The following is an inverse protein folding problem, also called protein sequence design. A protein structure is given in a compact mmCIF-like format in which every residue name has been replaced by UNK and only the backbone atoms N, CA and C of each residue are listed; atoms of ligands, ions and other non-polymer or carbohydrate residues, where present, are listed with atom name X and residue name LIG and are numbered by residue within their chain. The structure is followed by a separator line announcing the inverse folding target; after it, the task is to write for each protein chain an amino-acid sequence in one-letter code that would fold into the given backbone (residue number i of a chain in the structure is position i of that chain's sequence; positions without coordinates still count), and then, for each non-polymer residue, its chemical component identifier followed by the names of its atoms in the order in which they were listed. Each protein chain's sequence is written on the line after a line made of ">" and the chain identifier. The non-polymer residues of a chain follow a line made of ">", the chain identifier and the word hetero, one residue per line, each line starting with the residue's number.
data_IF_959293910375
#
_entry.id   IF_959293910375
#
_cell.length_a   1.000
_cell.length_b   1.000
_cell.length_c   1.000
_cell.angle_alpha   90.00
_cell.angle_beta   90.00
_cell.angle_gamma   90.00
#
_symmetry.space_group_name_H-M   'P 1'
#
loop_
_entity.id
_entity.type
_entity.pdbx_description
1 polymer ?
#
# COMPACT_ATOMS: atom_id res chain seq x y z
N UNK A 1 -0.53 -0.32 -24.46
CA UNK A 1 -1.23 -1.14 -22.95
C UNK A 1 -0.80 -0.49 -22.23
N UNK A 2 -2.22 -1.10 -20.90
CA UNK A 2 -2.40 0.43 -19.92
C UNK A 2 -1.38 0.08 -18.77
N UNK A 3 -0.38 0.81 -18.48
CA UNK A 3 0.73 1.29 -17.41
C UNK A 3 1.05 2.20 -17.09
N UNK A 4 0.75 2.46 -15.60
CA UNK A 4 0.60 3.72 -14.96
C UNK A 4 2.06 3.40 -13.73
N UNK A 5 2.35 4.58 -13.56
CA UNK A 5 3.36 5.05 -12.61
C UNK A 5 3.39 6.00 -11.65
N UNK A 6 3.39 5.61 -10.58
CA UNK A 6 3.26 6.25 -9.53
C UNK A 6 4.40 6.57 -8.88
N UNK A 7 4.96 8.33 -8.91
CA UNK A 7 6.18 8.45 -7.81
C UNK A 7 5.61 8.70 -6.86
N UNK A 8 6.03 7.71 -5.52
CA UNK A 8 5.70 7.86 -4.08
C UNK A 8 6.38 8.85 -2.92
N UNK A 9 6.27 9.52 -2.72
CA UNK A 9 7.16 9.88 -1.47
C UNK A 9 6.28 9.27 -0.08
N UNK A 10 7.72 8.53 0.72
CA UNK A 10 7.15 8.25 2.21
C UNK A 10 6.83 9.33 2.82
N UNK A 11 6.20 9.58 4.29
CA UNK A 11 5.84 11.13 4.41
C UNK A 11 6.19 10.12 5.92
N UNK A 12 5.98 9.34 6.80
CA UNK A 12 6.55 8.81 7.96
C UNK A 12 7.22 7.10 8.12
N UNK A 13 7.90 7.50 8.91
CA UNK A 13 8.74 5.99 8.71
C UNK A 13 8.43 4.93 8.06
N UNK A 14 8.95 4.29 7.05
CA UNK A 14 8.68 3.12 6.24
C UNK A 14 9.61 1.83 6.79
N UNK A 15 9.15 1.18 7.76
CA UNK A 15 9.58 -0.56 8.11
C UNK A 15 9.07 -1.94 6.55
N UNK A 16 9.75 -1.54 5.94
CA UNK A 16 9.86 -2.21 4.85
C UNK A 16 10.96 -3.69 5.04
N UNK A 17 10.75 -4.58 5.22
CA UNK A 17 11.87 -5.88 4.97
C UNK A 17 12.04 -6.73 3.99
N UNK A 18 13.01 -7.23 3.62
CA UNK A 18 13.56 -8.30 2.38
C UNK A 18 12.41 -9.74 3.06
N UNK A 19 13.33 -10.48 2.29
CA UNK A 19 13.61 -12.27 2.64
C UNK A 19 13.06 -12.08 4.48
N UNK A 20 14.05 -11.30 4.80
CA UNK A 20 14.45 -11.52 6.25
C UNK A 20 13.46 -10.50 6.75
N UNK A 21 12.83 -10.63 7.86
CA UNK A 21 11.12 -9.67 8.47
C UNK A 21 12.16 -8.75 9.31
N UNK A 22 13.71 -9.29 9.97
CA UNK A 22 14.41 -8.70 10.66
C UNK A 22 15.49 -8.29 10.73
N UNK A 23 15.69 -8.29 8.97
CA UNK A 23 16.73 -8.29 8.24
C UNK A 23 16.97 -6.78 7.93
N UNK A 24 18.29 -6.50 8.23
CA UNK A 24 18.83 -4.86 8.16
C UNK A 24 19.72 -5.89 6.25
N UNK A 25 19.48 -4.55 5.21
CA UNK A 25 18.70 -3.23 4.84
C UNK A 25 16.96 -3.61 5.18
N UNK A 26 16.53 -2.19 5.63
CA UNK A 26 15.21 -2.15 4.18
C UNK A 26 15.17 -2.57 2.81
N UNK A 27 14.31 -3.11 2.78
CA UNK A 27 13.96 -3.12 1.08
C UNK A 27 12.66 -2.48 0.91
N UNK A 28 12.15 -1.53 0.07
CA UNK A 28 10.85 -1.26 -0.80
C UNK A 28 10.43 -2.73 -2.01
N UNK A 29 10.17 -3.43 -1.72
CA UNK A 29 9.79 -4.46 -3.04
C UNK A 29 8.52 -4.59 -3.26
N UNK A 30 8.77 -5.08 -4.36
CA UNK A 30 7.16 -4.92 -5.08
C UNK A 30 6.44 -6.14 -4.75
N UNK A 31 6.68 -7.18 -4.19
CA UNK A 31 6.04 -7.73 -3.34
C UNK A 31 5.61 -8.06 -1.92
N UNK A 32 6.37 -6.90 -1.44
CA UNK A 32 4.94 -6.14 -0.17
C UNK A 32 4.42 -5.38 -0.41
N UNK A 33 4.42 -4.60 -1.57
CA UNK A 33 3.62 -3.68 -2.28
C UNK A 33 2.37 -4.49 -2.78
N UNK A 34 2.38 -5.25 -3.16
CA UNK A 34 1.43 -6.33 -3.68
C UNK A 34 0.76 -7.39 -2.90
N UNK A 35 1.25 -7.26 -1.65
CA UNK A 35 0.81 -7.64 -0.73
C UNK A 35 -0.25 -6.98 0.04
N UNK A 36 0.36 -5.53 0.04
CA UNK A 36 -1.06 -4.17 0.75
C UNK A 36 -2.28 -4.22 -0.23
N UNK A 37 -1.45 -4.19 -1.60
CA UNK A 37 -2.63 -4.00 -2.78
C UNK A 37 -3.71 -5.10 -2.84
N UNK A 38 -3.37 -6.08 -2.69
CA UNK A 38 -4.34 -7.22 -1.85
C UNK A 38 -5.53 -7.25 -0.85
N UNK A 39 -4.50 -6.80 0.18
CA UNK A 39 -5.35 -6.65 1.76
C UNK A 39 -5.84 -5.36 1.06
N UNK A 40 -6.34 -4.29 0.37
CA UNK A 40 -7.12 -2.93 0.23
C UNK A 40 -7.94 -3.56 -0.72
N UNK A 41 -7.29 -4.34 -1.89
CA UNK A 41 -8.50 -4.87 -2.97
C UNK A 41 -9.77 -5.62 -2.49
N UNK A 42 -9.43 -6.60 -1.18
CA UNK A 42 -10.13 -7.54 -0.08
C UNK A 42 -10.99 -6.62 0.60
N UNK A 43 -10.60 -5.59 1.56
CA UNK A 43 -11.23 -4.46 1.87
C UNK A 43 -12.31 -4.15 1.63
N UNK A 44 -12.18 -3.89 0.01
CA UNK A 44 -13.31 -2.99 -1.17
C UNK A 44 -14.40 -3.57 -1.68
N UNK A 45 -13.71 -5.01 -1.92
CA UNK A 45 -14.70 -6.04 -2.28
C UNK A 45 -15.79 -6.11 -0.82
N UNK A 46 -15.44 -6.54 0.15
CA UNK A 46 -16.13 -7.02 1.24
C UNK A 46 -16.51 -5.73 1.92
N UNK A 47 -16.01 -4.61 2.11
CA UNK A 47 -16.73 -3.79 2.10
C UNK A 47 -17.68 -2.86 1.54
N UNK A 48 -17.86 -2.61 0.13
CA UNK A 48 -18.68 -2.45 -0.74
C UNK A 48 -19.61 -3.39 -1.51
N UNK A 49 -19.78 -3.86 -0.87
CA UNK A 49 -20.49 -5.27 -1.06
C UNK A 49 -21.02 -5.75 -2.27
N UNK A 50 -19.96 -6.28 -3.17
CA UNK A 50 -19.54 -6.40 -4.67
C UNK A 50 -20.96 -6.99 -4.69
N UNK A 51 -21.37 -6.26 -5.82
CA UNK A 51 -22.98 -7.25 -6.27
C UNK A 51 -24.12 -7.44 -6.06
N UNK A 52 -23.79 -7.49 -4.73
CA UNK A 52 -25.24 -8.10 -3.75
C UNK A 52 -24.74 -9.54 -3.17
N UNK A 53 -23.32 -9.41 -3.19
CA UNK A 53 -22.41 -10.94 -2.87
C UNK A 53 -22.25 -10.97 -1.44
N UNK A 54 -23.20 -11.81 -0.73
CA UNK A 54 -22.60 -12.27 0.91
C UNK A 54 -21.62 -12.70 1.07
N UNK A 55 -19.92 -11.86 1.32
CA UNK A 55 -18.88 -12.55 1.30
C UNK A 55 -18.96 -13.34 2.62
N UNK A 56 -20.20 -13.60 3.50
CA UNK A 56 -20.20 -14.62 4.18
C UNK A 56 -19.42 -16.09 3.62
N UNK A 57 -19.37 -16.10 1.98
CA UNK A 57 -18.74 -17.04 1.64
C UNK A 57 -17.23 -16.72 1.06
N UNK A 58 -16.33 -16.89 2.21
CA UNK A 58 -15.14 -16.54 1.98
C UNK A 58 -14.27 -17.05 0.45
N UNK A 59 -14.54 -17.88 -0.09
CA UNK A 59 -13.93 -18.49 -1.54
C UNK A 59 -14.33 -17.44 -2.59
N UNK A 60 -15.68 -17.25 -2.54
CA UNK A 60 -16.02 -15.95 -3.84
C UNK A 60 -14.53 -14.29 -3.10
N UNK A 61 -14.46 -14.19 -2.42
CA UNK A 61 -13.17 -13.19 -2.13
C UNK A 61 -11.93 -13.76 -1.99
N UNK A 62 -11.51 -14.88 -2.51
CA UNK A 62 -10.11 -15.18 -2.78
C UNK A 62 -10.31 -15.57 -4.25
N UNK A 63 -11.11 -15.58 -4.97
CA UNK A 63 -11.46 -15.65 -5.95
C UNK A 63 -11.49 -14.21 -6.91
N UNK A 64 -12.37 -13.43 -6.25
CA UNK A 64 -12.60 -12.29 -7.05
C UNK A 64 -10.71 -11.63 -6.50
N UNK A 65 -10.26 -11.93 -5.83
CA UNK A 65 -8.73 -11.72 -5.65
C UNK A 65 -7.86 -11.96 -6.93
N UNK A 66 -7.95 -13.57 -6.51
CA UNK A 66 -7.36 -14.36 -7.36
C UNK A 66 -7.12 -13.75 -8.96
N UNK A 67 -8.49 -12.93 -9.36
CA UNK A 67 -8.77 -12.66 -10.91
C UNK A 67 -7.93 -11.14 -11.22
N UNK A 68 -7.52 -10.65 -9.88
CA UNK A 68 -6.57 -9.21 -10.36
C UNK A 68 -5.11 -9.75 -10.16
N UNK A 69 -5.05 -10.54 -9.09
CA UNK A 69 -3.34 -10.23 -8.60
C UNK A 69 -2.90 -12.10 -8.58
N UNK A 70 -3.52 -12.96 -9.93
CA UNK A 70 -3.38 -14.24 -9.63
C UNK A 70 -3.51 -15.22 -8.24
N UNK A 71 -3.27 -16.51 -8.59
CA UNK A 71 -3.79 -17.63 -7.43
C UNK A 71 -2.74 -18.94 -7.73
N UNK A 72 -3.01 -19.56 -6.45
CA UNK A 72 -2.23 -20.96 -6.72
C UNK A 72 -3.83 -21.77 -6.43
N UNK A 73 -3.95 -22.46 -6.43
CA UNK A 73 -5.37 -23.40 -6.22
C UNK A 73 -4.73 -24.34 -6.38
N UNK A 74 -5.32 -25.80 -5.70
CA UNK A 74 -5.03 -26.89 -5.83
C UNK A 74 -5.44 -27.87 -6.76
N UNK A 75 -5.83 -27.10 -7.71
CA UNK A 75 -6.27 -27.50 -9.62
C UNK A 75 -6.15 -26.71 -10.24
N UNK A 76 -5.69 -25.13 -10.02
CA UNK A 76 -5.19 -24.51 -11.50
C UNK A 76 -4.26 -23.31 -10.71
N UNK A 77 -3.19 -22.78 -11.23
CA UNK A 77 -2.76 -21.87 -11.20
C UNK A 77 -2.93 -20.43 -12.03
N UNK A 78 -3.34 -19.88 -11.49
CA UNK A 78 -3.73 -18.91 -12.50
C UNK A 78 -2.46 -17.19 -12.22
N UNK A 79 -1.68 -17.12 -13.65
CA UNK A 79 -1.22 -16.05 -13.32
C UNK A 79 -1.69 -14.41 -13.27
N UNK A 80 -0.39 -13.83 -12.54
CA UNK A 80 -1.47 -12.60 -12.07
C UNK A 80 -1.30 -11.70 -13.54
N UNK A 81 -2.82 -11.07 -14.06
CA UNK A 81 -2.81 -10.40 -14.96
C UNK A 81 -2.26 -8.89 -14.89
N UNK A 82 -2.16 -8.50 -13.40
CA UNK A 82 -1.52 -6.69 -13.26
C UNK A 82 -0.15 -7.23 -13.12
N UNK A 83 0.67 -6.69 -13.41
CA UNK A 83 2.57 -6.62 -12.63
C UNK A 83 2.39 -5.78 -12.33
N UNK A 84 3.00 -5.87 -10.97
CA UNK A 84 3.73 -4.50 -9.56
C UNK A 84 5.11 -4.74 -9.77
N UNK A 85 5.72 -3.73 -10.19
CA UNK A 85 6.77 -3.62 -9.82
C UNK A 85 7.51 -2.02 -9.26
N UNK A 86 8.48 -1.98 -8.70
CA UNK A 86 8.85 -1.03 -7.96
C UNK A 86 10.42 -0.57 -8.53
N UNK A 87 10.77 0.51 -9.30
CA UNK A 87 11.84 1.38 -9.48
C UNK A 87 12.26 2.47 -8.82
N UNK A 88 13.53 3.03 -8.81
CA UNK A 88 13.91 4.31 -7.97
C UNK A 88 14.03 4.41 -7.02
N UNK A 89 14.59 3.66 -6.20
CA UNK A 89 14.28 4.09 -4.74
C UNK A 89 15.21 4.84 -4.10
N UNK A 90 15.21 6.09 -4.20
CA UNK A 90 16.02 7.15 -3.56
C UNK A 90 15.44 7.43 -2.08
N UNK A 91 16.95 6.87 -1.35
CA UNK A 91 16.77 7.24 0.02
C UNK A 91 17.75 5.87 0.67
N UNK A 92 18.33 5.98 2.11
CA UNK A 92 19.53 5.05 2.66
C UNK A 92 18.56 4.78 3.98
N UNK A 93 18.17 3.23 3.48
CA UNK A 93 17.79 2.51 5.13
C UNK A 93 18.94 3.50 6.28
N UNK A 94 17.93 3.55 7.23
CA UNK A 94 18.20 3.71 8.79
C UNK A 94 17.92 3.37 9.96
N UNK A 95 18.74 3.14 10.91
CA UNK A 95 18.42 2.46 11.70
C UNK A 95 17.56 3.23 12.56
N UNK A 96 16.49 2.82 13.62
CA UNK A 96 15.80 3.90 14.50
C UNK A 96 16.28 3.87 15.56
N UNK A 97 16.68 5.32 15.94
CA UNK A 97 17.55 5.61 17.37
C UNK A 97 16.20 6.42 18.34
N UNK A 98 16.08 5.70 19.72
CA UNK A 98 15.05 6.25 20.42
C UNK A 98 15.12 7.82 20.58
N UNK A 99 13.98 8.40 20.32
CA UNK A 99 14.41 10.09 20.50
C UNK A 99 14.33 10.26 22.11
N UNK A 100 14.66 9.81 22.98
CA UNK A 100 15.00 9.79 24.31
C UNK A 100 15.63 8.71 24.75
N UNK A 101 17.06 8.95 25.34
CA UNK A 101 17.21 7.80 26.59
C UNK A 101 16.52 7.40 27.55
N UNK A 102 15.68 6.08 27.74
CA UNK A 102 14.66 5.97 29.08
C UNK A 102 15.49 6.06 30.37
N UNK A 103 14.69 6.83 31.28
CA UNK A 103 15.68 6.93 32.50
C UNK A 103 14.85 6.96 33.46
N UNK A 104 14.55 6.05 34.45
CA UNK A 104 13.34 6.04 35.36
C UNK A 104 12.59 7.71 35.64
N UNK A 105 11.43 7.59 35.62
CA UNK A 105 10.83 8.85 35.72
C UNK A 105 10.06 9.49 34.47
N UNK A 106 11.21 9.18 33.19
CA UNK A 106 10.88 9.60 32.56
C UNK A 106 10.15 9.50 31.59
N UNK A 107 8.99 10.08 31.13
CA UNK A 107 7.51 9.75 30.34
C UNK A 107 7.94 9.09 28.95
N UNK A 108 7.59 8.05 28.60
CA UNK A 108 8.05 7.81 27.14
C UNK A 108 7.34 8.32 26.20
N UNK A 109 8.40 9.05 25.02
CA UNK A 109 7.89 9.65 23.84
C UNK A 109 7.04 8.74 22.94
N UNK A 110 5.37 9.56 22.86
CA UNK A 110 4.64 9.21 21.84
C UNK A 110 5.42 7.98 20.33
N UNK A 111 5.95 8.64 19.77
CA UNK A 111 6.56 8.30 19.20
C UNK A 111 7.45 6.87 19.62
N UNK A 112 8.12 6.57 20.51
CA UNK A 112 8.77 5.28 20.74
C UNK A 112 8.07 4.92 21.16
N UNK A 113 6.70 4.93 22.12
CA UNK A 113 5.35 4.22 22.07
C UNK A 113 5.37 3.72 20.82
N UNK A 114 4.71 4.34 20.18
CA UNK A 114 3.61 3.92 18.83
C UNK A 114 4.93 2.74 18.02
N UNK A 115 5.74 2.88 18.12
CA UNK A 115 6.65 2.64 17.45
C UNK A 115 7.83 1.44 18.17
N UNK A 116 7.40 0.46 19.12
CA UNK A 116 7.70 -0.19 20.30
C UNK A 116 8.39 -1.50 19.36
N UNK A 117 9.50 -1.72 19.53
CA UNK A 117 9.84 -2.88 19.01
C UNK A 117 10.91 -2.64 17.38
N UNK A 118 10.44 -1.66 16.94
CA UNK A 118 11.57 -1.15 15.98
C UNK A 118 12.80 -0.51 16.34
N UNK A 119 12.97 -0.30 17.33
CA UNK A 119 14.62 0.28 17.83
C UNK A 119 15.09 -0.93 18.49
N UNK A 120 16.68 -0.50 18.48
CA UNK A 120 16.92 -1.32 18.78
C UNK A 120 17.38 -1.73 20.74
N UNK A 121 17.33 -2.53 21.51
CA UNK A 121 17.96 -2.29 22.84
C UNK A 121 19.14 -1.95 22.99
N UNK A 122 19.25 -1.13 24.18
CA UNK A 122 20.45 -0.47 24.82
C UNK A 122 21.81 -1.06 24.72
N UNK A 123 21.44 -2.73 25.16
CA UNK A 123 22.41 -3.57 24.86
C UNK A 123 22.84 -4.42 23.62
N UNK A 124 22.17 -4.17 22.81
CA UNK A 124 22.11 -4.46 21.32
C UNK A 124 21.75 -3.45 20.01
N UNK A 125 21.99 -2.60 20.11
CA UNK A 125 21.99 -1.29 19.00
C UNK A 125 21.75 -1.95 17.28
N UNK A 126 22.19 -2.63 17.42
CA UNK A 126 22.21 -3.40 15.95
C UNK A 126 20.95 -4.47 15.72
N UNK A 127 20.31 -4.55 16.61
CA UNK A 127 18.75 -5.20 16.24
C UNK A 127 17.87 -4.05 15.99
N UNK A 128 18.22 -2.89 15.64
CA UNK A 128 17.35 -1.69 15.76
C UNK A 128 16.93 -2.27 14.25
N UNK A 129 15.61 -1.87 13.97
CA UNK A 129 15.27 -2.49 12.23
C UNK A 129 15.19 -0.77 11.87
N UNK A 130 16.29 -1.41 10.22
CA UNK A 130 15.91 -0.48 9.55
C UNK A 130 14.74 0.31 9.17
N UNK A 131 14.65 1.35 8.38
CA UNK A 131 13.73 1.91 8.04
C UNK A 131 14.26 2.80 6.84
N UNK A 132 13.21 3.29 5.76
CA UNK A 132 13.32 4.40 5.13
C UNK A 132 12.75 5.98 5.73
N UNK A 133 13.54 6.81 5.85
CA UNK A 133 13.18 8.02 6.13
C UNK A 133 12.28 8.74 5.50
N UNK A 134 11.08 9.33 6.21
CA UNK A 134 10.69 10.81 5.78
C UNK A 134 11.21 11.67 4.53
N UNK A 135 10.44 11.55 3.17
CA UNK A 135 10.99 12.15 1.92
C UNK A 135 11.81 11.23 1.25
N UNK A 136 12.15 9.93 1.75
CA UNK A 136 12.34 8.82 1.03
C UNK A 136 11.32 8.92 -0.62
N UNK A 137 12.04 8.85 -1.69
CA UNK A 137 11.01 8.36 -2.86
C UNK A 137 11.30 7.05 -3.58
N UNK A 138 9.94 6.83 -4.20
CA UNK A 138 10.19 5.22 -5.13
C UNK A 138 8.68 5.45 -6.11
N UNK A 139 9.04 4.70 -7.27
CA UNK A 139 8.33 4.53 -8.31
C UNK A 139 7.93 3.00 -8.14
N UNK A 140 6.53 3.72 -8.15
CA UNK A 140 5.48 2.00 -8.61
C UNK A 140 5.00 2.37 -9.45
N UNK A 141 5.28 0.76 -10.15
CA UNK A 141 4.83 0.84 -11.79
C UNK A 141 3.14 -0.69 -11.24
N UNK A 142 1.96 0.00 -11.95
CA UNK A 142 1.09 -1.44 -12.43
C UNK A 142 1.02 -1.24 -13.81
N UNK A 143 0.79 -2.44 -14.38
CA UNK A 143 0.44 -2.79 -15.65
C UNK A 143 0.04 -3.89 -15.39
N UNK A 144 -0.93 -3.91 -16.73
CA UNK A 144 -1.38 -5.00 -17.58
C UNK A 144 -0.39 -6.12 -17.98
N UNK A 145 -0.69 -6.96 -17.88
CA UNK A 145 0.27 -8.62 -18.63
C UNK A 145 -0.11 -8.69 -20.33
N UNK A 146 0.09 -8.60 -21.25
CA UNK A 146 0.12 -9.04 -21.84
C UNK A 146 -0.55 -10.45 -22.18
N UNK A 147 -1.78 -10.75 -22.83
CA UNK A 147 -2.29 -11.97 -23.17
C UNK A 147 -3.19 -12.40 -22.06
N UNK A 148 -3.73 -11.62 -21.07
CA UNK A 148 -4.07 -11.88 -20.01
C UNK A 148 -5.57 -11.68 -20.03
N UNK A 149 -6.21 -12.57 -19.77
CA UNK A 149 -8.03 -11.89 -19.85
C UNK A 149 -8.37 -10.96 -19.23
N UNK A 150 -9.18 -10.30 -18.92
CA UNK A 150 -9.70 -8.94 -17.99
C UNK A 150 -8.55 -7.73 -17.54
N UNK A 151 -7.50 -8.14 -18.80
CA UNK A 151 -6.31 -7.09 -17.63
C UNK A 151 -6.70 -5.95 -17.88
N UNK A 152 -7.83 -5.23 -18.21
CA UNK A 152 -7.70 -3.87 -18.29
C UNK A 152 -8.21 -3.55 -16.63
N UNK A 153 -9.91 -3.97 -16.52
CA UNK A 153 -10.68 -4.35 -15.54
C UNK A 153 -9.57 -4.96 -14.11
N UNK A 154 -8.85 -5.64 -14.61
CA UNK A 154 -7.86 -5.92 -13.18
C UNK A 154 -6.93 -4.72 -13.24
N UNK A 155 -6.35 -4.62 -13.79
CA UNK A 155 -5.82 -2.84 -13.29
C UNK A 155 -6.38 -1.58 -13.02
N UNK A 156 -7.74 -1.37 -13.30
CA UNK A 156 -8.77 -0.75 -12.14
C UNK A 156 -8.80 -1.21 -10.88
N UNK A 157 -9.06 -2.38 -10.64
CA UNK A 157 -9.31 -2.94 -9.56
C UNK A 157 -8.06 -2.74 -8.76
N UNK A 158 -6.34 -2.96 -9.14
CA UNK A 158 -5.82 -2.84 -9.01
C UNK A 158 -5.42 -0.97 -8.42
N UNK A 159 -5.46 -0.29 -9.36
CA UNK A 159 -5.41 1.01 -9.54
C UNK A 159 -6.14 1.47 -7.96
N UNK A 160 -7.67 0.88 -7.65
CA UNK A 160 -8.09 1.31 -7.10
C UNK A 160 -8.23 0.69 -5.48
N UNK A 161 -7.05 -0.38 -5.68
CA UNK A 161 -6.56 -0.56 -4.02
C UNK A 161 -5.41 0.22 -3.88
N UNK A 162 -4.93 1.02 -4.93
CA UNK A 162 -3.27 1.82 -4.95
C UNK A 162 -4.03 2.72 -4.20
N UNK A 163 -5.24 3.65 -4.66
CA UNK A 163 -5.93 4.07 -4.27
C UNK A 163 -6.37 4.70 -2.99
N UNK A 164 -7.10 3.32 -2.23
CA UNK A 164 -7.00 3.40 -0.93
C UNK A 164 -5.89 2.99 -0.29
N UNK A 165 -4.46 2.70 -0.44
CA UNK A 165 -3.84 2.16 0.09
C UNK A 165 -2.97 3.28 0.75
N UNK A 166 -3.17 4.29 -0.64
CA UNK A 166 -2.73 5.56 0.01
C UNK A 166 -2.95 6.57 0.58
N UNK A 167 -4.27 6.26 0.39
CA UNK A 167 -5.37 7.22 1.06
C UNK A 167 -5.89 6.97 2.58
N UNK A 168 -5.54 5.49 2.93
CA UNK A 168 -6.31 5.48 3.95
C UNK A 168 -5.36 4.29 4.87
N UNK A 169 -4.26 4.05 4.00
CA UNK A 169 -3.35 3.12 4.72
C UNK A 169 -1.60 3.72 4.58
N UNK A 170 -1.34 2.83 4.49
CA UNK A 170 0.58 2.58 4.51
C UNK A 170 1.36 1.33 3.99
N UNK A 171 2.40 1.73 4.09
CA UNK A 171 3.22 0.43 3.29
C UNK A 171 4.15 -0.20 4.85
N UNK A 172 4.43 -0.88 4.60
CA UNK A 172 5.35 -1.66 5.77
C UNK A 172 4.64 -2.19 6.76
N UNK A 173 5.60 -2.07 7.68
CA UNK A 173 5.16 -2.52 9.37
C UNK A 173 4.45 -1.17 10.15
N UNK A 174 4.03 -0.96 11.14
CA UNK A 174 3.21 -0.41 11.64
C UNK A 174 2.10 0.73 11.31
N UNK A 175 1.80 0.60 10.28
CA UNK A 175 0.92 1.24 9.38
C UNK A 175 -0.22 1.36 10.44
N UNK A 176 -1.06 0.47 11.16
CA UNK A 176 -2.07 0.75 11.92
C UNK A 176 -1.63 1.76 13.55
N UNK A 177 -0.50 2.44 13.42
CA UNK A 177 0.19 3.28 14.36
C UNK A 177 0.97 4.18 13.51
N UNK A 178 0.51 4.86 12.19
CA UNK A 178 1.04 5.93 11.57
C UNK A 178 2.29 6.02 11.13
N UNK A 179 3.14 4.57 10.74
CA UNK A 179 4.04 4.35 10.16
C UNK A 179 3.50 3.84 8.50
N UNK A 180 4.78 3.94 7.75
CA UNK A 180 4.72 3.81 6.23
C UNK A 180 3.43 4.80 5.27
N UNK A 181 3.16 6.26 5.58
CA UNK A 181 2.11 7.00 5.07
C UNK A 181 3.01 7.06 3.96
N UNK A 182 2.44 7.56 2.52
CA UNK A 182 2.85 7.67 1.38
C UNK A 182 1.88 9.24 0.86
N UNK A 183 2.76 9.34 0.39
CA UNK A 183 2.25 10.96 -0.37
C UNK A 183 2.42 10.80 -1.77
N UNK A 184 1.23 11.20 -2.83
CA UNK A 184 1.89 10.93 -4.62
C UNK A 184 2.57 12.30 -4.83
N UNK A 185 3.59 12.46 -5.51
CA UNK A 185 4.20 13.21 -6.57
C UNK A 185 4.36 13.53 -7.55
N UNK A 186 3.66 12.78 -8.13
CA UNK A 186 3.61 12.23 -9.91
C UNK A 186 2.33 10.79 -10.05
N UNK A 187 1.61 11.30 -11.08
CA UNK A 187 1.32 10.20 -11.61
C UNK A 187 1.50 10.33 -13.33
N UNK A 188 2.05 9.16 -13.79
CA UNK A 188 2.58 9.08 -15.65
C UNK A 188 1.59 7.88 -16.01
N UNK A 189 1.77 7.95 -17.59
CA UNK A 189 0.74 6.76 -18.59
C UNK A 189 -0.37 6.79 -17.75
N UNK A 190 -1.62 5.81 -18.48
CA UNK A 190 -3.07 6.00 -18.40
C UNK A 190 -3.41 5.72 -17.53
N UNK A 191 -4.00 6.25 -16.53
CA UNK A 191 -4.49 6.04 -14.89
C UNK A 191 -6.42 5.72 -15.83
N UNK A 192 -6.29 4.72 -15.04
CA UNK A 192 -8.03 4.26 -15.54
C UNK A 192 -9.04 5.57 -15.26
N UNK A 193 -10.02 5.58 -15.88
CA UNK A 193 -10.99 6.82 -15.90
C UNK A 193 -12.01 6.74 -15.00
N UNK A 194 -12.25 5.43 -14.35
CA UNK A 194 -13.54 4.98 -13.58
C UNK A 194 -12.55 4.96 -12.06
N UNK A 195 -11.14 5.16 -11.90
CA UNK A 195 -10.96 5.28 -10.63
C UNK A 195 -10.83 6.10 -10.27
N UNK A 196 -10.59 6.78 -9.35
CA UNK A 196 -10.48 8.67 -8.52
C UNK A 196 -9.25 8.87 -8.51
N UNK A 197 -9.38 9.63 -9.27
CA UNK A 197 -7.41 9.81 -9.69
C UNK A 197 -6.74 10.09 -7.91
N UNK A 198 -5.53 9.68 -7.52
CA UNK A 198 -4.96 10.05 -6.85
C UNK A 198 -4.21 11.69 -7.03
N UNK A 199 -4.37 12.23 -5.23
CA UNK A 199 -4.36 13.42 -5.18
C UNK A 199 -3.19 13.61 -4.94
N UNK A 200 -2.62 14.64 -5.50
CA UNK A 200 -1.05 14.71 -5.67
C UNK A 200 -0.71 15.64 -4.58
N UNK A 201 0.33 15.56 -3.56
CA UNK A 201 0.64 16.14 -2.50
C UNK A 201 0.12 17.98 -2.61
N UNK A 202 0.66 18.78 -4.00
CA UNK A 202 0.59 20.07 -4.47
C UNK A 202 -0.85 20.14 -4.34
N UNK A 203 -1.85 19.45 -4.34
CA UNK A 203 -3.40 19.73 -4.60
C UNK A 203 -4.19 19.49 -3.63
N UNK A 204 -3.40 19.26 -2.28
CA UNK A 204 -3.99 18.89 -0.75
C UNK A 204 -3.38 19.97 0.12
N UNK A 205 -4.19 21.14 -0.56
CA UNK A 205 -3.75 22.67 0.47
C UNK A 205 -4.26 23.09 2.59
N UNK A 206 -4.92 21.60 2.07
CA UNK A 206 -5.87 21.82 3.70
C UNK A 206 -6.53 20.43 3.99
N UNK A 207 -7.13 20.58 5.49
CA UNK A 207 -7.63 18.94 6.00
C UNK A 207 -9.04 19.25 5.03
N UNK A 208 -9.86 20.22 4.50
CA UNK A 208 -11.09 20.37 3.97
C UNK A 208 -10.83 19.71 2.81
N UNK A 209 -9.98 20.42 1.64
CA UNK A 209 -9.64 19.58 0.64
C UNK A 209 -9.64 18.28 0.75
N UNK A 210 -8.45 17.32 1.75
CA UNK A 210 -8.28 16.17 1.86
C UNK A 210 -9.99 15.64 1.98
N UNK A 211 -10.77 16.19 2.99
CA UNK A 211 -11.77 15.64 3.24
C UNK A 211 -12.86 15.37 1.78
N UNK A 212 -12.55 16.48 1.15
CA UNK A 212 -13.43 16.62 -0.12
C UNK A 212 -13.15 15.51 -1.18
N UNK A 213 -11.87 14.94 -1.77
CA UNK A 213 -10.97 14.39 -2.35
C UNK A 213 -11.29 12.83 -1.49
N UNK A 214 -11.48 12.51 -0.53
CA UNK A 214 -11.35 11.27 0.35
C UNK A 214 -13.38 10.94 0.13
N UNK A 215 -13.93 11.59 0.32
CA UNK A 215 -15.39 12.01 0.30
C UNK A 215 -15.78 11.18 -1.34
N UNK A 216 -15.30 11.92 -2.06
CA UNK A 216 -15.30 11.67 -3.70
C UNK A 216 -15.09 10.51 -3.97
N UNK A 217 -13.90 10.20 -3.62
CA UNK A 217 -12.98 8.83 -4.33
C UNK A 217 -13.86 7.55 -3.44
N UNK A 218 -14.05 8.00 -2.23
CA UNK A 218 -15.21 6.51 -1.53
C UNK A 218 -15.93 5.92 -2.26
N UNK A 219 -17.10 7.25 -2.71
CA UNK A 219 -18.12 6.87 -3.49
C UNK A 219 -18.29 6.31 -4.69
N UNK A 220 -16.69 6.78 -5.42
CA UNK A 220 -15.95 6.22 -6.64
C UNK A 220 -15.91 4.75 -6.43
N UNK A 221 -15.16 4.46 -5.96
CA UNK A 221 -14.43 3.26 -5.90
C UNK A 221 -15.04 2.04 -5.06
N UNK A 222 -16.99 2.67 -4.14
CA UNK A 222 -17.91 2.39 -4.14
C UNK A 222 -18.75 1.62 -5.25
N UNK A 223 -18.90 2.46 -6.35
CA UNK A 223 -19.21 2.50 -7.46
C UNK A 223 -19.26 1.49 -8.36
N UNK A 224 -17.66 1.77 -7.97
CA UNK A 224 -16.53 0.75 -9.23
C UNK A 224 -16.81 -0.70 -8.60
N UNK A 225 -17.17 -0.97 -7.36
CA UNK A 225 -17.43 -2.47 -7.08
C UNK A 225 -18.31 -3.12 -6.55
N UNK A 226 -19.46 -2.13 -7.15
CA UNK A 226 -20.91 -2.24 -6.76
C UNK A 226 -21.20 -2.79 -8.20
N UNK A 227 -20.82 -2.16 -9.32
CA UNK A 227 -21.34 -2.06 -10.59
C UNK A 227 -20.72 -3.16 -11.25
N UNK A 228 -19.67 -3.75 -11.52
CA UNK A 228 -18.83 -4.72 -12.56
C UNK A 228 -19.26 -5.97 -12.25
N UNK A 229 -19.20 -6.76 -12.93
CA UNK A 229 -19.35 -8.71 -13.14
C UNK A 229 -18.08 -8.91 -12.70
N UNK A 230 -18.12 -10.14 -11.60
CA UNK A 230 -16.54 -10.30 -10.69
C UNK A 230 -15.83 -10.98 -12.21
#
# INVERSE_FOLDING_TARGET
>A
MPNVQVELRVVTPLFMGGAEPHGNPAEVRALGVRGALRWWLRAALGGAGGAGADFSDTAALWQAEAAVFGGVDSAQSKASPVIVSVHTVQGTPQPLVKERPVRPGTPVNGRDYLLYGMHGNRNNPAEARQFYPPGTRFTLGLRSRLGADDAEAALERACAALWLLVMLGGLGARTRRGAGCLAVESVTGEWPPNVPPLPLVRDLPSPAALLHVLQRGLIQIRQLFAGGPL
#
